data_IF_329769134989
#
_entry.id   IF_329769134989
#
_cell.length_a   1.000
_cell.length_b   1.000
_cell.length_c   1.000
_cell.angle_alpha   90.00
_cell.angle_beta   90.00
_cell.angle_gamma   90.00
#
_symmetry.space_group_name_H-M   'P 1'
#
loop_
_entity.id
_entity.type
_entity.pdbx_description
1 polymer ?
#
# COMPACT_ATOMS: atom_id res chain seq x y z
N UNK A 1 8.63 9.60 15.49
CA UNK A 1 7.59 9.66 14.54
C UNK A 1 8.30 9.60 13.27
N UNK A 2 8.05 8.87 11.75
CA UNK A 2 8.73 8.74 10.93
C UNK A 2 9.20 9.66 9.94
N UNK A 3 7.80 10.59 9.56
CA UNK A 3 7.70 11.86 8.61
C UNK A 3 8.71 12.75 9.01
N UNK A 4 8.78 12.99 10.57
CA UNK A 4 9.56 14.47 11.06
C UNK A 4 10.85 13.99 11.30
N UNK A 5 10.82 12.77 11.72
CA UNK A 5 12.51 12.15 11.43
C UNK A 5 13.44 12.48 10.42
N UNK A 6 12.40 11.75 8.89
CA UNK A 6 12.69 12.22 7.86
C UNK A 6 13.13 13.74 7.36
N UNK A 7 12.02 14.03 7.25
CA UNK A 7 11.63 15.82 6.59
C UNK A 7 12.03 16.74 7.75
N UNK A 8 12.54 16.38 8.98
CA UNK A 8 12.36 17.59 9.38
C UNK A 8 11.04 18.59 10.10
N UNK A 9 10.33 18.29 9.23
CA UNK A 9 8.63 19.21 9.22
C UNK A 9 7.73 18.69 10.48
N UNK A 10 7.49 19.39 11.65
CA UNK A 10 7.06 19.14 13.21
C UNK A 10 5.74 18.27 12.78
N UNK A 11 5.72 17.48 13.95
CA UNK A 11 3.87 15.93 13.61
C UNK A 11 2.86 17.08 13.98
N UNK A 12 2.58 17.91 14.49
CA UNK A 12 1.84 18.62 14.43
C UNK A 12 1.16 19.15 13.25
N UNK A 13 2.33 20.04 12.62
CA UNK A 13 1.92 20.72 10.99
C UNK A 13 1.44 19.57 10.20
N UNK A 14 2.24 18.48 9.79
CA UNK A 14 1.98 17.30 9.42
C UNK A 14 0.25 16.74 9.36
N UNK A 15 0.46 16.58 10.95
CA UNK A 15 -0.97 16.23 11.19
C UNK A 15 -2.47 17.20 10.76
N UNK A 16 -1.71 18.43 10.68
CA UNK A 16 -3.06 19.28 10.40
C UNK A 16 -3.01 19.65 8.97
N UNK A 17 -2.03 19.46 8.04
CA UNK A 17 -2.04 19.48 6.42
C UNK A 17 -2.68 18.51 6.10
N UNK A 18 -2.42 17.04 6.34
CA UNK A 18 -3.34 16.12 6.29
C UNK A 18 -4.77 16.03 6.65
N UNK A 19 -5.25 16.07 7.85
CA UNK A 19 -6.67 16.79 8.37
C UNK A 19 -7.23 17.53 7.25
N UNK A 20 -6.72 18.90 7.14
CA UNK A 20 -7.16 20.16 6.40
C UNK A 20 -7.29 19.23 4.57
N UNK A 21 -6.12 18.51 4.35
CA UNK A 21 -6.51 18.16 2.93
C UNK A 21 -7.70 17.19 2.69
N UNK A 22 -7.72 16.09 3.76
CA UNK A 22 -8.75 15.14 3.52
C UNK A 22 -10.45 15.85 3.81
N UNK A 23 -10.11 17.47 4.99
CA UNK A 23 -11.59 18.43 5.03
C UNK A 23 -11.95 18.84 3.78
N UNK A 24 -10.68 19.33 2.60
CA UNK A 24 -11.07 20.07 1.49
C UNK A 24 -11.42 18.80 0.56
N UNK A 25 -11.01 17.39 0.47
CA UNK A 25 -11.20 16.61 -0.43
C UNK A 25 -12.58 15.78 -0.63
N UNK A 26 -13.25 15.70 0.76
CA UNK A 26 -14.17 14.89 0.76
C UNK A 26 -15.18 16.48 0.83
N UNK A 27 -14.97 17.69 1.31
CA UNK A 27 -16.05 18.43 1.21
C UNK A 27 -16.80 18.92 2.46
N UNK A 28 -15.82 18.70 4.01
CA UNK A 28 -16.78 18.09 5.40
C UNK A 28 -16.91 19.96 5.40
N UNK A 29 -17.92 20.15 6.26
CA UNK A 29 -18.58 21.70 6.22
C UNK A 29 -17.68 21.76 7.82
N UNK A 30 -17.52 20.59 8.86
CA UNK A 30 -16.68 20.84 10.04
C UNK A 30 -15.70 20.80 10.02
N UNK A 31 -14.37 21.42 10.63
CA UNK A 31 -13.11 21.10 10.96
C UNK A 31 -13.12 19.37 11.38
N UNK A 32 -11.97 18.63 10.97
CA UNK A 32 -11.70 17.14 11.41
C UNK A 32 -10.98 17.48 12.63
N UNK A 33 -11.53 16.60 13.79
CA UNK A 33 -10.70 16.45 15.37
C UNK A 33 -10.68 14.98 14.89
N UNK A 34 -9.48 14.47 15.99
CA UNK A 34 -8.96 13.27 15.75
C UNK A 34 -9.73 12.65 17.28
N UNK A 35 -10.19 13.53 18.40
CA UNK A 35 -10.89 13.20 18.97
C UNK A 35 -12.53 12.61 18.76
N UNK A 36 -13.14 13.76 18.25
CA UNK A 36 -14.50 13.20 17.53
C UNK A 36 -14.62 13.10 15.83
N UNK A 37 -13.60 12.44 15.28
CA UNK A 37 -13.78 11.87 13.83
C UNK A 37 -14.86 10.37 14.23
N UNK A 38 -15.66 10.42 12.79
CA UNK A 38 -16.23 8.90 12.66
C UNK A 38 -14.94 8.06 11.92
N UNK A 39 -15.24 7.24 12.08
CA UNK A 39 -14.53 5.74 11.43
C UNK A 39 -14.39 5.65 9.82
N UNK A 40 -15.09 6.77 9.61
CA UNK A 40 -14.91 6.67 8.07
C UNK A 40 -13.49 8.18 7.65
N UNK A 41 -14.26 9.12 8.04
CA UNK A 41 -13.00 10.12 8.69
C UNK A 41 -11.46 9.54 9.10
N UNK A 42 -11.70 8.74 9.93
CA UNK A 42 -9.90 8.49 10.68
C UNK A 42 -9.46 7.31 9.65
N UNK A 43 -10.31 6.81 8.68
CA UNK A 43 -9.96 5.71 7.49
C UNK A 43 -9.27 6.87 6.52
N UNK A 44 -9.92 7.74 6.14
CA UNK A 44 -9.46 8.61 4.73
C UNK A 44 -8.48 9.46 5.28
N UNK A 45 -8.03 10.31 6.48
CA UNK A 45 -6.99 10.61 7.15
C UNK A 45 -5.81 9.62 7.26
N UNK A 46 -6.10 7.85 7.10
CA UNK A 46 -4.99 7.33 7.59
C UNK A 46 -4.22 6.97 5.89
N UNK A 47 -5.49 6.76 5.08
CA UNK A 47 -5.25 6.69 3.73
C UNK A 47 -4.44 7.99 3.12
N UNK A 48 -4.60 9.40 3.24
CA UNK A 48 -3.80 9.86 2.94
C UNK A 48 -2.07 10.17 3.14
N UNK A 49 -2.22 9.81 4.55
CA UNK A 49 -0.67 10.05 5.19
C UNK A 49 -0.31 8.88 4.93
N UNK A 50 -0.69 7.54 4.14
CA UNK A 50 0.23 6.48 3.65
C UNK A 50 0.20 6.35 2.31
N UNK A 51 -0.59 7.09 1.67
CA UNK A 51 0.22 7.48 0.06
C UNK A 51 0.81 8.55 0.02
N UNK A 52 1.06 9.71 1.08
CA UNK A 52 1.81 10.46 0.93
C UNK A 52 3.31 9.50 1.51
N UNK A 53 3.25 9.00 2.41
CA UNK A 53 4.08 8.56 3.18
C UNK A 53 5.27 7.53 2.12
N UNK A 54 4.37 6.85 1.32
CA UNK A 54 5.28 5.79 -0.03
C UNK A 54 5.58 7.42 -1.15
N UNK A 55 4.74 7.99 -1.39
CA UNK A 55 4.95 8.63 -2.77
C UNK A 55 6.00 9.23 -2.57
N UNK A 56 6.44 9.86 -1.10
CA UNK A 56 7.46 10.83 -0.07
C UNK A 56 8.87 9.84 0.16
N UNK A 57 8.77 8.63 -0.39
CA UNK A 57 9.77 7.53 -0.17
C UNK A 57 10.09 7.59 1.77
N UNK A 58 9.34 7.70 2.21
CA UNK A 58 9.35 8.18 3.72
C UNK A 58 9.37 6.86 4.58
N UNK A 59 10.81 6.84 5.15
CA UNK A 59 11.53 5.62 5.38
C UNK A 59 10.38 5.21 7.23
N UNK A 60 10.06 4.60 7.29
CA UNK A 60 9.52 3.50 8.29
C UNK A 60 10.26 2.55 8.82
N UNK A 61 9.92 3.17 10.55
CA UNK A 61 11.04 2.37 11.37
C UNK A 61 10.11 0.89 11.66
N UNK A 62 11.22 0.30 11.93
CA UNK A 62 10.72 -1.06 12.17
C UNK A 62 9.46 -1.46 13.11
N UNK A 63 8.91 -0.78 13.73
CA UNK A 63 7.90 -0.78 15.18
C UNK A 63 6.21 -0.10 14.03
N UNK A 64 6.32 0.74 13.37
CA UNK A 64 5.65 1.36 12.72
C UNK A 64 5.28 0.57 11.66
N UNK A 65 6.28 0.30 10.50
CA UNK A 65 6.36 -1.60 10.03
C UNK A 65 5.53 -2.61 10.30
N UNK A 66 6.20 -2.79 11.53
CA UNK A 66 5.75 -4.17 12.25
C UNK A 66 3.98 -4.02 12.56
N UNK A 67 3.91 -2.74 12.73
CA UNK A 67 2.38 -2.22 13.28
C UNK A 67 1.64 -2.67 12.00
N UNK A 68 1.57 -1.78 11.02
CA UNK A 68 1.15 -1.83 10.01
C UNK A 68 1.09 -3.30 8.64
N UNK A 69 1.87 -3.92 9.24
CA UNK A 69 2.35 -4.92 8.17
C UNK A 69 1.04 -6.19 7.86
N UNK A 70 0.27 -6.08 8.85
CA UNK A 70 -1.26 -6.56 8.69
C UNK A 70 -2.30 -5.63 8.04
N UNK A 71 -1.97 -4.06 8.43
CA UNK A 71 -3.38 -3.36 8.06
C UNK A 71 -3.57 -3.22 6.88
N UNK A 72 -4.88 -3.37 6.15
CA UNK A 72 -5.56 -3.32 4.85
C UNK A 72 -5.23 -2.11 3.96
N UNK A 73 -5.09 -1.18 4.48
CA UNK A 73 -4.73 -0.08 3.90
C UNK A 73 -3.12 0.08 3.01
N UNK A 74 -2.43 0.12 4.46
CA UNK A 74 -0.85 -0.26 4.34
C UNK A 74 -0.33 -0.99 2.94
N UNK A 75 -0.98 -2.23 3.01
CA UNK A 75 -0.95 -3.29 2.23
C UNK A 75 -1.66 -2.69 0.74
N UNK A 76 -2.57 -2.46 0.91
CA UNK A 76 -2.87 -1.71 -0.41
C UNK A 76 -2.04 -0.47 -1.18
N UNK A 77 -2.11 0.65 -0.81
CA UNK A 77 -1.03 1.80 -0.82
C UNK A 77 0.22 1.30 -0.82
N UNK A 78 1.44 0.28 -0.44
CA UNK A 78 2.25 -0.30 -0.65
C UNK A 78 2.17 -0.77 -2.22
N UNK A 79 1.01 -1.68 -2.75
CA UNK A 79 1.15 -2.43 -3.77
C UNK A 79 0.60 -1.49 -4.73
N UNK A 80 0.12 -0.62 -4.70
CA UNK A 80 -0.38 0.62 -5.61
C UNK A 80 0.66 1.51 -5.99
N UNK A 81 1.60 1.71 -4.45
CA UNK A 81 2.63 2.70 -4.81
C UNK A 81 4.04 1.88 -4.88
N UNK A 82 4.04 0.45 -5.35
CA UNK A 82 5.43 -0.41 -6.01
C UNK A 82 6.10 0.06 -4.51
N UNK A 83 5.87 -0.07 -3.29
CA UNK A 83 7.18 -0.01 -2.36
C UNK A 83 6.55 -1.85 -1.69
N UNK A 84 7.56 -2.34 -1.33
CA UNK A 84 7.86 -3.82 -1.17
C UNK A 84 7.21 -4.01 -0.06
N UNK A 85 5.85 -4.67 0.24
CA UNK A 85 4.95 -4.55 1.45
C UNK A 85 6.18 -5.30 2.82
N UNK A 86 7.46 -6.29 2.19
CA UNK A 86 8.36 -6.93 3.22
C UNK A 86 9.59 -5.54 3.56
N UNK A 87 10.01 -5.02 2.46
CA UNK A 87 10.66 -3.88 3.08
C UNK A 87 10.54 -2.69 2.62
N UNK A 88 9.88 -2.09 2.52
CA UNK A 88 9.47 -0.62 1.60
C UNK A 88 10.18 -0.58 0.45
N UNK A 89 11.17 -1.40 -0.03
CA UNK A 89 11.50 -1.05 -1.32
C UNK A 89 11.18 -0.55 -2.37
N UNK A 90 11.31 0.19 -2.91
CA UNK A 90 10.43 1.06 -4.28
C UNK A 90 10.49 0.35 -5.25
N UNK A 91 9.65 0.71 -6.47
CA UNK A 91 9.70 0.42 -7.60
C UNK A 91 9.60 -1.86 -7.96
N UNK A 92 8.74 -1.82 -6.76
CA UNK A 92 8.02 -3.03 -6.30
C UNK A 92 7.62 -3.59 -7.88
N UNK A 93 7.75 -5.15 -8.11
CA UNK A 93 6.60 -5.69 -9.28
C UNK A 93 5.77 -6.32 -8.28
N UNK A 94 4.11 -6.30 -8.93
CA UNK A 94 2.86 -6.23 -8.46
C UNK A 94 2.81 -8.04 -8.97
N UNK A 95 3.78 -8.67 -7.99
CA UNK A 95 3.12 -10.47 -7.51
C UNK A 95 1.94 -10.77 -7.69
N UNK A 96 1.47 -12.03 -8.35
CA UNK A 96 0.46 -12.66 -8.24
C UNK A 96 0.26 -13.87 -7.04
N UNK A 97 -1.14 -13.98 -6.70
CA UNK A 97 -1.01 -15.14 -5.90
C UNK A 97 -1.15 -16.02 -6.34
N UNK A 98 -2.11 -16.17 -7.29
CA UNK A 98 -2.34 -17.44 -8.18
C UNK A 98 -1.65 -16.51 -9.50
N UNK A 99 -0.99 -18.11 -10.25
CA UNK A 99 -0.18 -17.75 -11.39
C UNK A 99 -1.09 -17.52 -12.79
N UNK A 100 -0.69 -16.58 -13.32
CA UNK A 100 -1.19 -16.21 -14.76
C UNK A 100 -0.79 -17.55 -15.88
N UNK A 101 -1.50 -18.60 -15.98
CA UNK A 101 -0.68 -19.25 -17.34
C UNK A 101 -0.55 -19.05 -18.26
N UNK A 102 0.31 -19.89 -18.30
CA UNK A 102 1.33 -19.98 -19.67
C UNK A 102 0.78 -19.62 -21.06
N UNK A 103 0.68 -18.73 -21.57
CA UNK A 103 0.34 -18.42 -23.14
C UNK A 103 -1.33 -17.26 -23.00
N UNK A 104 -1.03 -16.84 -21.98
CA UNK A 104 -2.30 -15.67 -21.60
C UNK A 104 -1.20 -14.17 -21.53
N UNK A 105 -1.58 -13.12 -22.32
CA UNK A 105 -1.42 -11.52 -22.43
C UNK A 105 -2.04 -11.10 -21.31
N UNK A 106 -0.63 -11.00 -20.08
CA UNK A 106 -0.96 -10.42 -18.67
C UNK A 106 -1.31 -8.74 -19.22
N UNK A 107 -1.52 -8.19 -20.30
CA UNK A 107 -1.69 -6.89 -20.53
C UNK A 107 -3.45 -6.66 -21.03
N UNK A 108 -3.69 -7.75 -21.46
CA UNK A 108 -5.18 -7.86 -22.30
C UNK A 108 -6.01 -8.70 -20.65
N UNK A 109 -5.57 -9.69 -20.40
CA UNK A 109 -6.68 -10.20 -19.58
C UNK A 109 -6.87 -9.26 -18.38
N UNK A 110 -8.05 -9.63 -17.65
CA UNK A 110 -8.89 -9.39 -16.50
C UNK A 110 -7.85 -10.25 -15.18
N UNK A 111 -7.71 -9.38 -14.22
CA UNK A 111 -7.13 -9.83 -13.00
C UNK A 111 -8.19 -9.89 -11.74
N UNK A 112 -8.80 -9.38 -11.66
CA UNK A 112 -10.34 -8.76 -10.51
C UNK A 112 -10.11 -10.32 -10.27
N UNK A 113 -10.42 -11.20 -10.80
CA UNK A 113 -10.45 -12.87 -9.77
C UNK A 113 -9.23 -13.22 -9.14
N UNK A 114 -8.45 -12.50 -8.87
CA UNK A 114 -6.63 -13.08 -8.72
C UNK A 114 -6.20 -11.54 -6.83
N UNK A 115 -5.45 -12.15 -6.54
CA UNK A 115 -4.76 -11.04 -5.14
C UNK A 115 -3.55 -10.73 -5.91
N UNK A 116 -3.08 -9.24 -5.32
CA UNK A 116 -1.47 -9.20 -5.68
C UNK A 116 -0.91 -8.57 -4.58
N UNK A 117 0.52 -8.31 -4.58
CA UNK A 117 1.27 -7.54 -3.20
C UNK A 117 2.57 -7.38 -4.23
N UNK A 118 3.13 -5.74 -3.91
CA UNK A 118 3.66 -5.43 -4.29
C UNK A 118 5.58 -5.86 -3.74
N UNK A 119 5.66 -6.66 -4.46
CA UNK A 119 7.08 -7.43 -3.72
C UNK A 119 8.32 -6.54 -4.68
N UNK A 120 9.34 -6.41 -4.33
CA UNK A 120 11.33 -6.30 -4.95
C UNK A 120 11.41 -7.35 -5.86
N UNK A 121 12.31 -7.09 -6.66
CA UNK A 121 12.76 -8.15 -7.17
C UNK A 121 13.68 -9.33 -6.52
N UNK A 122 14.08 -8.52 -5.10
CA UNK A 122 14.78 -10.41 -4.26
C UNK A 122 13.71 -10.39 -4.07
N UNK A 123 12.36 -10.23 -3.16
CA UNK A 123 11.50 -11.15 -2.50
C UNK A 123 10.42 -11.88 -3.81
N UNK A 124 10.26 -11.11 -4.94
CA UNK A 124 9.88 -11.43 -5.67
C UNK A 124 9.99 -12.78 -6.43
N UNK A 125 11.60 -13.26 -6.84
CA UNK A 125 12.33 -14.01 -6.99
C UNK A 125 12.19 -14.89 -5.37
N UNK A 126 12.37 -14.72 -4.80
CA UNK A 126 12.14 -15.64 -3.43
C UNK A 126 11.23 -16.48 -3.71
N UNK A 127 10.00 -15.77 -3.32
CA UNK A 127 8.31 -16.22 -3.64
C UNK A 127 8.43 -17.62 -4.66
N UNK A 128 9.06 -17.19 -6.44
CA UNK A 128 8.98 -18.02 -7.02
C UNK A 128 9.82 -19.31 -6.65
N UNK A 129 10.89 -19.12 -5.84
CA UNK A 129 11.93 -20.28 -5.43
C UNK A 129 11.21 -20.73 -4.80
N UNK A 130 10.83 -20.58 -3.39
CA UNK A 130 10.26 -21.71 -2.48
C UNK A 130 8.76 -21.84 -2.45
N UNK A 131 8.39 -21.14 -3.27
CA UNK A 131 6.56 -21.50 -3.56
C UNK A 131 5.95 -20.52 -2.44
N UNK A 132 4.66 -20.27 -2.74
CA UNK A 132 3.77 -19.16 -2.38
C UNK A 132 3.55 -19.90 -0.82
N UNK A 133 3.11 -20.97 0.06
CA UNK A 133 3.27 -21.45 1.12
C UNK A 133 4.05 -21.07 1.66
N UNK A 134 5.10 -21.30 1.45
CA UNK A 134 6.47 -21.12 2.16
C UNK A 134 6.87 -19.75 2.23
N UNK A 135 6.52 -19.10 1.32
CA UNK A 135 6.49 -17.66 1.47
C UNK A 135 5.70 -17.15 2.49
N UNK A 136 4.21 -16.93 2.11
CA UNK A 136 3.12 -16.99 3.20
C UNK A 136 3.80 -17.27 4.80
N UNK A 137 4.15 -17.89 4.69
CA UNK A 137 4.77 -18.51 6.18
C UNK A 137 5.70 -18.10 6.57
N UNK A 138 6.85 -17.61 6.10
CA UNK A 138 8.04 -17.01 6.37
C UNK A 138 7.84 -15.22 6.52
N UNK A 139 6.98 -14.74 5.80
CA UNK A 139 6.62 -13.38 5.79
C UNK A 139 5.38 -13.00 6.62
N UNK A 140 4.47 -14.45 7.46
CA UNK A 140 3.27 -14.33 7.96
C UNK A 140 2.00 -13.51 7.02
N UNK A 141 1.76 -13.89 5.52
CA UNK A 141 1.59 -13.27 4.43
C UNK A 141 -0.39 -13.84 3.88
N UNK A 142 -0.66 -15.16 4.78
CA UNK A 142 -1.95 -15.60 4.82
C UNK A 142 -3.03 -14.75 4.17
N UNK A 143 -3.30 -14.48 4.99
CA UNK A 143 -4.12 -13.19 5.16
C UNK A 143 -4.10 -11.82 4.36
N UNK A 144 -2.99 -11.44 3.70
CA UNK A 144 -2.26 -9.94 3.33
C UNK A 144 -2.55 -9.75 2.29
N UNK A 145 -2.52 -10.83 0.97
CA UNK A 145 -2.96 -9.82 -0.77
C UNK A 145 -4.38 -9.74 -0.85
N UNK A 146 -4.17 -8.50 -1.36
CA UNK A 146 -4.78 -7.39 -1.42
C UNK A 146 -5.33 -7.77 -3.17
N UNK A 147 -7.03 -8.17 -2.95
CA UNK A 147 -7.84 -8.65 -4.52
C UNK A 147 -7.56 -7.25 -5.41
N UNK A 148 -7.61 -7.93 -6.36
CA UNK A 148 -7.14 -6.80 -7.55
C UNK A 148 -8.73 -6.23 -7.76
N UNK A 149 -8.67 -4.76 -7.40
CA UNK A 149 -9.85 -4.01 -8.30
C UNK A 149 -9.35 -3.50 -9.06
N UNK A 150 -10.17 -2.22 -9.79
CA UNK A 150 -10.54 -1.89 -11.23
C UNK A 150 -8.63 -1.00 -11.08
N UNK A 151 -8.44 -0.72 -10.39
CA UNK A 151 -7.05 0.29 -10.36
C UNK A 151 -6.13 -0.17 -10.74
N UNK A 152 -5.78 -1.49 -9.54
CA UNK A 152 -5.03 -2.70 -9.70
C UNK A 152 -4.87 -3.19 -11.30
N UNK A 153 -6.13 -3.45 -12.02
CA UNK A 153 -6.50 -4.55 -12.91
C UNK A 153 -5.45 -3.77 -13.77
N UNK A 154 -6.00 -2.19 -13.72
CA UNK A 154 -5.56 -1.32 -14.97
C UNK A 154 -3.50 -1.22 -14.69
N UNK A 155 -3.09 -1.09 -13.47
CA UNK A 155 -1.49 -1.33 -13.30
C UNK A 155 -1.10 -2.40 -14.17
N UNK A 156 -1.58 -3.56 -13.63
CA UNK A 156 -1.19 -5.25 -13.71
C UNK A 156 -1.63 -5.08 -15.35
N UNK A 157 -2.10 -4.30 -16.19
CA UNK A 157 -2.25 -4.25 -17.81
C UNK A 157 -1.05 -3.43 -18.57
N UNK A 158 -0.38 -2.50 -17.19
CA UNK A 158 0.55 -1.72 -17.72
C UNK A 158 -0.04 -0.09 -18.25
N UNK A 159 -1.15 0.12 -18.08
CA UNK A 159 -2.02 1.22 -17.87
C UNK A 159 -1.45 2.32 -17.51
N UNK A 160 -1.01 3.62 -17.34
CA UNK A 160 -0.94 4.89 -16.72
C UNK A 160 -1.83 4.71 -15.44
N UNK A 161 -1.42 5.02 -14.40
CA UNK A 161 -2.93 5.90 -13.86
C UNK A 161 -2.85 7.21 -14.51
N UNK A 162 -3.74 7.78 -14.54
CA UNK A 162 -4.13 8.91 -15.10
C UNK A 162 -4.08 9.95 -13.80
#
# INVERSE_FOLDING_TARGET
>A
NDIEAYTGQPRDYMRYLFMDYVEVLYGYEKRLSLSDCTREQAKQVIEVILDWVFHNNIPLNYKTSDLLKNDKAFLYWSTVNRNCVICGTPRAELAHYHTVGRGRNRRKIDHTDNKVLALCSRHHKEQHQIGIDSFNEKYKLHESWVSVDERLNRMLKGEVNG
#
